data_IF_325024437225
#
_entry.id   IF_325024437225
#
_cell.length_a   1.000
_cell.length_b   1.000
_cell.length_c   1.000
_cell.angle_alpha   90.00
_cell.angle_beta   90.00
_cell.angle_gamma   90.00
#
_symmetry.space_group_name_H-M   'P 1'
#
loop_
_entity.id
_entity.type
_entity.pdbx_description
1 polymer ?
#
# COMPACT_ATOMS: atom_id res chain seq x y z
N UNK A 1 -17.71 -53.11 -7.53
CA UNK A 1 -18.02 -51.72 -6.89
C UNK A 1 -18.38 -50.42 -7.78
N UNK A 2 -19.65 -50.52 -7.09
CA UNK A 2 -20.55 -49.39 -7.30
C UNK A 2 -20.64 -48.04 -6.02
N UNK A 3 -19.71 -46.97 -6.66
CA UNK A 3 -19.62 -45.67 -5.67
C UNK A 3 -21.51 -44.95 -5.33
N UNK A 4 -21.74 -44.47 -4.27
CA UNK A 4 -23.10 -44.22 -3.97
C UNK A 4 -23.23 -43.20 -4.64
N UNK A 5 -24.45 -42.58 -5.36
CA UNK A 5 -24.65 -41.70 -6.25
C UNK A 5 -25.21 -40.59 -4.71
N UNK A 6 -24.41 -39.36 -4.34
CA UNK A 6 -24.68 -38.93 -3.46
C UNK A 6 -25.54 -37.60 -4.42
N UNK A 7 -26.38 -38.21 -4.72
CA UNK A 7 -27.22 -36.62 -5.11
C UNK A 7 -28.45 -36.60 -4.49
N UNK A 8 -28.63 -35.78 -3.28
CA UNK A 8 -30.06 -34.87 -2.36
C UNK A 8 -31.24 -35.40 -2.85
N UNK A 9 -32.10 -35.91 -2.23
CA UNK A 9 -33.34 -36.23 -2.73
C UNK A 9 -33.82 -34.86 -2.51
N UNK A 10 -34.50 -34.38 -3.60
CA UNK A 10 -35.34 -33.13 -4.10
C UNK A 10 -35.47 -32.39 -2.70
N UNK A 11 -34.89 -31.43 -1.79
CA UNK A 11 -35.42 -30.75 -0.87
C UNK A 11 -36.57 -30.09 -0.64
N UNK A 12 -37.52 -29.73 -0.56
CA UNK A 12 -38.64 -28.66 -0.07
C UNK A 12 -38.22 -26.83 -0.60
N UNK A 13 -38.91 -26.84 -1.69
CA UNK A 13 -37.97 -25.78 -1.66
C UNK A 13 -37.76 -24.64 -0.52
N UNK A 14 -38.35 -24.84 0.86
CA UNK A 14 -38.83 -24.34 1.72
C UNK A 14 -37.24 -24.52 2.60
N UNK A 15 -36.74 -25.82 2.69
CA UNK A 15 -35.75 -26.27 3.07
C UNK A 15 -34.43 -25.85 2.36
N UNK A 16 -34.38 -25.77 1.07
CA UNK A 16 -33.65 -24.78 0.41
C UNK A 16 -33.23 -22.92 0.46
N UNK A 17 -34.24 -22.70 0.96
CA UNK A 17 -34.23 -21.61 1.08
C UNK A 17 -33.73 -21.39 2.33
N UNK A 18 -33.90 -21.95 3.45
CA UNK A 18 -33.45 -21.94 4.51
C UNK A 18 -31.94 -22.15 4.56
N UNK A 19 -31.29 -22.93 3.90
CA UNK A 19 -29.93 -23.60 3.94
C UNK A 19 -29.45 -22.00 2.78
N UNK A 20 -29.73 -21.21 2.07
CA UNK A 20 -29.41 -19.76 1.57
C UNK A 20 -29.03 -19.10 2.33
N UNK A 21 -29.95 -18.84 3.01
CA UNK A 21 -30.27 -17.71 4.40
C UNK A 21 -29.35 -17.91 5.20
N UNK A 22 -28.97 -19.10 5.62
CA UNK A 22 -27.85 -19.74 6.43
C UNK A 22 -26.80 -19.30 5.76
N UNK A 23 -26.12 -19.47 4.37
CA UNK A 23 -25.03 -19.38 3.57
C UNK A 23 -24.74 -17.76 3.51
N UNK A 24 -25.89 -16.84 3.06
CA UNK A 24 -26.02 -15.54 3.24
C UNK A 24 -25.90 -14.73 4.20
N UNK A 25 -26.03 -15.14 5.68
CA UNK A 25 -25.46 -14.80 7.17
C UNK A 25 -24.06 -15.13 7.25
N UNK A 26 -23.62 -16.31 7.05
CA UNK A 26 -22.66 -16.82 7.05
C UNK A 26 -21.44 -15.95 6.59
N UNK A 27 -21.39 -15.63 5.09
CA UNK A 27 -20.78 -14.88 4.08
C UNK A 27 -20.93 -13.45 4.41
N UNK A 28 -21.63 -13.00 4.71
CA UNK A 28 -21.65 -11.50 5.65
C UNK A 28 -20.68 -11.55 6.97
N UNK A 29 -20.41 -12.43 7.61
CA UNK A 29 -19.47 -12.77 8.40
C UNK A 29 -17.66 -12.57 7.99
N UNK A 30 -17.97 -13.83 7.09
CA UNK A 30 -16.55 -13.27 6.20
C UNK A 30 -16.05 -12.69 5.44
N UNK A 31 -17.09 -11.54 4.45
CA UNK A 31 -16.26 -10.39 4.24
C UNK A 31 -16.01 -9.63 5.12
N UNK A 32 -17.04 -9.57 6.55
CA UNK A 32 -16.03 -8.57 7.60
C UNK A 32 -14.76 -8.66 7.80
N UNK A 33 -14.48 -10.26 8.06
CA UNK A 33 -13.03 -10.52 8.22
C UNK A 33 -12.04 -10.71 6.94
N UNK A 34 -12.64 -10.38 5.92
CA UNK A 34 -11.74 -10.30 4.54
C UNK A 34 -11.23 -9.26 4.80
N UNK A 35 -12.26 -7.75 4.88
CA UNK A 35 -12.27 -6.84 4.58
C UNK A 35 -11.05 -6.16 5.34
N UNK A 36 -11.31 -6.56 6.86
CA UNK A 36 -9.94 -6.25 7.80
C UNK A 36 -8.58 -7.33 7.33
N UNK A 37 -8.51 -8.12 6.93
CA UNK A 37 -7.71 -8.75 6.28
C UNK A 37 -6.82 -8.01 5.35
N UNK A 38 -7.69 -7.42 4.35
CA UNK A 38 -6.89 -6.85 3.39
C UNK A 38 -6.68 -5.67 3.68
N UNK A 39 -7.05 -4.73 4.79
CA UNK A 39 -6.62 -3.26 5.55
C UNK A 39 -5.46 -3.58 6.24
N UNK A 40 -4.88 -5.20 6.64
CA UNK A 40 -3.66 -5.57 7.25
C UNK A 40 -2.73 -5.57 6.02
N UNK A 41 -3.23 -6.15 5.35
CA UNK A 41 -2.02 -6.49 4.33
C UNK A 41 -1.99 -5.21 3.79
N UNK A 42 -2.53 -4.11 2.90
CA UNK A 42 -1.85 -3.20 2.48
C UNK A 42 -1.20 -2.12 3.38
N UNK A 43 -1.97 -2.34 4.86
CA UNK A 43 -0.81 -1.62 5.81
C UNK A 43 0.52 -2.40 6.03
N UNK A 44 0.46 -3.65 6.05
CA UNK A 44 1.64 -4.15 6.12
C UNK A 44 3.01 -4.12 4.74
N UNK A 45 1.80 -3.76 3.69
CA UNK A 45 3.25 -3.71 1.88
C UNK A 45 3.29 -2.22 2.29
N UNK A 46 2.52 -1.64 2.70
CA UNK A 46 2.88 -0.23 2.67
C UNK A 46 4.23 0.37 3.88
N UNK A 47 3.97 -0.81 5.24
CA UNK A 47 5.02 -0.78 6.17
C UNK A 47 6.30 -1.11 5.75
N UNK A 48 6.03 -2.09 4.58
CA UNK A 48 7.40 -3.30 4.31
C UNK A 48 8.43 -2.34 3.21
N UNK A 49 7.11 -1.39 2.13
CA UNK A 49 8.13 -0.07 1.44
C UNK A 49 8.66 0.71 3.00
N UNK A 50 8.36 1.04 3.71
CA UNK A 50 9.03 2.07 4.56
C UNK A 50 9.73 1.69 5.46
N UNK A 51 9.85 0.28 5.75
CA UNK A 51 11.05 -0.36 6.36
C UNK A 51 12.20 -0.25 6.07
N UNK A 52 12.28 -0.32 4.53
CA UNK A 52 13.45 -0.21 4.04
C UNK A 52 14.13 1.09 4.37
N UNK A 53 13.60 1.92 5.04
CA UNK A 53 14.50 3.20 5.59
C UNK A 53 15.53 2.50 7.01
N UNK A 54 16.15 1.56 6.73
CA UNK A 54 17.30 1.34 7.55
C UNK A 54 18.40 2.14 7.04
N UNK A 55 19.32 2.45 7.38
CA UNK A 55 20.62 3.04 7.56
C UNK A 55 21.03 2.85 6.23
N UNK A 56 20.44 1.89 5.24
CA UNK A 56 21.43 1.69 4.17
C UNK A 56 20.31 1.65 3.03
N UNK A 57 18.88 1.74 3.26
CA UNK A 57 17.92 2.25 2.40
C UNK A 57 18.58 2.98 1.21
N UNK A 58 17.74 2.85 0.05
CA UNK A 58 17.62 3.23 -0.68
C UNK A 58 17.91 4.89 -0.83
N UNK A 59 18.49 5.77 -1.50
CA UNK A 59 17.79 7.13 -1.45
C UNK A 59 16.59 7.29 -1.91
N UNK A 60 16.51 6.53 -3.17
CA UNK A 60 14.79 6.96 -3.64
C UNK A 60 13.58 6.29 -2.84
N UNK A 61 14.22 5.64 -1.55
CA UNK A 61 13.04 5.12 -1.05
C UNK A 61 12.73 6.08 0.04
N UNK A 62 13.63 6.81 0.87
CA UNK A 62 13.88 7.83 1.74
C UNK A 62 12.87 9.12 1.02
N UNK A 63 13.51 9.56 -0.21
CA UNK A 63 12.89 10.66 -0.83
C UNK A 63 11.27 10.42 -1.34
N UNK A 64 10.52 9.44 -1.67
CA UNK A 64 9.29 9.01 -1.73
C UNK A 64 8.40 9.11 -0.37
N UNK A 65 9.24 8.61 0.50
CA UNK A 65 8.18 8.71 1.84
C UNK A 65 8.54 10.39 2.38
N UNK A 66 9.25 10.81 2.38
CA UNK A 66 9.86 12.51 2.71
C UNK A 66 8.65 13.43 1.81
N UNK A 67 8.90 13.14 0.67
CA UNK A 67 7.15 13.54 -0.33
C UNK A 67 5.74 13.49 0.09
N UNK A 68 5.76 12.06 0.53
CA UNK A 68 4.36 11.94 1.53
C UNK A 68 4.05 12.52 2.36
N UNK A 69 5.06 12.91 3.41
CA UNK A 69 5.02 13.34 4.58
C UNK A 69 5.17 14.72 4.43
N UNK A 70 5.65 15.47 3.66
CA UNK A 70 6.05 16.80 3.71
C UNK A 70 5.40 17.29 1.88
N UNK A 71 3.97 16.98 1.85
CA UNK A 71 3.67 17.83 0.09
C UNK A 71 3.82 18.94 0.04
N UNK A 72 3.90 19.97 1.16
CA UNK A 72 4.39 21.58 1.05
C UNK A 72 5.30 21.48 0.47
N UNK A 73 6.51 21.17 1.67
CA UNK A 73 7.92 21.06 1.21
C UNK A 73 8.31 20.84 -0.64
N UNK A 74 7.60 19.80 -0.55
CA UNK A 74 7.73 18.82 -2.54
C UNK A 74 7.33 19.91 -3.48
N UNK A 75 6.18 20.45 -2.95
CA UNK A 75 4.93 21.43 -3.96
C UNK A 75 6.11 22.93 -4.14
N UNK A 76 7.06 23.33 -3.36
CA UNK A 76 7.87 24.22 -3.18
C UNK A 76 8.81 23.44 -4.07
N UNK A 77 9.55 22.59 -3.51
CA UNK A 77 10.89 22.19 -4.16
C UNK A 77 10.60 22.23 -5.72
N UNK A 78 9.12 21.57 -6.14
CA UNK A 78 8.90 21.06 -7.44
C UNK A 78 8.70 22.44 -8.07
N UNK A 79 8.41 23.98 -7.46
CA UNK A 79 7.85 24.91 -8.42
C UNK A 79 9.65 25.86 -8.41
N UNK A 80 9.82 25.78 -7.39
CA UNK A 80 11.66 25.87 -7.48
C UNK A 80 12.46 25.61 -8.35
N UNK A 81 12.42 24.05 -8.70
CA UNK A 81 13.12 23.55 -9.45
C UNK A 81 12.71 23.61 -11.64
N UNK A 82 10.97 23.79 -11.22
CA UNK A 82 10.40 24.01 -12.77
C UNK A 82 11.36 26.43 -12.89
N UNK A 83 10.85 27.00 -11.88
CA UNK A 83 11.26 28.55 -12.27
C UNK A 83 12.88 28.39 -12.22
N UNK A 84 14.32 27.73 -11.69
CA UNK A 84 15.00 27.53 -11.84
C UNK A 84 16.04 26.92 -13.35
N UNK A 85 15.25 26.06 -13.23
CA UNK A 85 15.48 25.28 -14.73
C UNK A 85 16.38 24.35 -14.56
N UNK A 86 16.78 23.08 -15.20
CA UNK A 86 17.58 22.17 -14.83
C UNK A 86 18.84 22.25 -14.98
N UNK A 87 19.84 23.12 -16.20
CA UNK A 87 21.10 23.48 -16.58
C UNK A 87 21.47 24.20 -14.92
N UNK A 88 20.50 25.28 -14.59
CA UNK A 88 21.00 26.07 -13.55
C UNK A 88 21.30 24.85 -12.18
N UNK A 89 20.42 23.97 -12.48
CA UNK A 89 20.38 23.06 -10.89
C UNK A 89 21.71 21.65 -10.69
N UNK A 90 22.28 21.94 -11.85
CA UNK A 90 23.15 20.59 -12.10
C UNK A 90 24.29 22.02 -11.69
N UNK A 91 24.87 23.14 -11.82
CA UNK A 91 25.69 24.40 -11.63
C UNK A 91 26.04 24.20 -10.03
N UNK A 92 24.36 24.48 -9.52
CA UNK A 92 24.18 24.98 -8.31
C UNK A 92 24.87 23.92 -7.12
N UNK A 93 24.71 22.81 -7.75
CA UNK A 93 24.25 21.48 -6.76
C UNK A 93 25.63 21.09 -6.32
N UNK A 94 26.90 21.14 -7.60
CA UNK A 94 28.12 21.39 -6.72
C UNK A 94 28.91 22.64 -5.58
N UNK A 95 28.03 23.40 -6.15
CA UNK A 95 28.63 24.82 -5.10
C UNK A 95 27.85 24.54 -3.72
N UNK A 96 26.88 24.15 -3.48
CA UNK A 96 25.91 23.45 -2.15
C UNK A 96 26.10 22.64 -1.49
N UNK A 97 26.86 21.01 -2.47
CA UNK A 97 27.12 19.85 -1.65
C UNK A 97 28.63 20.14 -1.22
N UNK A 98 29.17 20.76 -1.12
CA UNK A 98 30.52 20.78 0.34
C UNK A 98 29.99 21.65 1.81
N UNK A 99 28.67 22.52 1.22
CA UNK A 99 27.84 22.93 2.54
C UNK A 99 27.45 21.70 3.34
N UNK A 100 26.74 20.98 2.46
CA UNK A 100 25.85 19.79 3.23
C UNK A 100 26.41 18.96 3.61
N UNK A 101 27.78 18.66 3.01
CA UNK A 101 28.71 17.61 3.85
C UNK A 101 29.36 18.05 4.99
N UNK A 102 29.50 19.34 5.42
CA UNK A 102 30.08 20.13 6.71
C UNK A 102 28.66 19.76 7.59
N UNK A 103 27.60 19.85 6.99
CA UNK A 103 27.01 19.76 8.17
C UNK A 103 26.47 18.55 8.83
N UNK A 104 26.58 17.28 8.15
CA UNK A 104 27.03 15.83 8.42
C UNK A 104 27.83 15.07 9.22
N UNK A 105 28.79 16.40 9.29
CA UNK A 105 29.95 16.05 10.54
C UNK A 105 29.39 16.52 12.04
#
# INVERSE_FOLDING_TARGET
MSAPDSSPPLALPAQKQQVLDRIAAQRLRLRERRARRAQVLVASHEAHRVAGLGPDAPLASRLMVFARLHPIAVAVAAAAAVAVGPRRVVRWAGVVMPLLMRLRR
#
